data_IF_008728187452
#
_entry.id   IF_008728187452
#
_cell.length_a   1.000
_cell.length_b   1.000
_cell.length_c   1.000
_cell.angle_alpha   90.00
_cell.angle_beta   90.00
_cell.angle_gamma   90.00
#
_symmetry.space_group_name_H-M   'P 1'
#
loop_
_entity.id
_entity.type
_entity.pdbx_description
1 polymer ?
#
# COMPACT_ATOMS: atom_id res chain seq x y z
N UNK A 1 -4.22 -11.36 -5.06
CA UNK A 1 -3.25 -11.62 -5.75
C UNK A 1 -3.16 -10.86 -7.33
N UNK A 2 -4.60 -12.00 -8.23
CA UNK A 2 -4.61 -11.69 -9.18
C UNK A 2 -4.39 -10.38 -10.16
N UNK A 3 -5.69 -9.33 -9.68
CA UNK A 3 -5.10 -7.95 -9.42
C UNK A 3 -4.20 -7.49 -9.73
N UNK A 4 -3.25 -7.72 -8.91
CA UNK A 4 -1.98 -6.80 -8.71
C UNK A 4 -1.36 -7.75 -10.03
N UNK A 5 -1.00 -8.99 -9.71
CA UNK A 5 -0.68 -9.82 -11.17
C UNK A 5 -0.92 -8.81 -12.46
N UNK A 6 -2.11 -8.96 -12.71
CA UNK A 6 -2.40 -7.71 -14.31
C UNK A 6 -2.06 -6.63 -14.42
N UNK A 7 -2.01 -5.87 -13.09
CA UNK A 7 -1.65 -4.38 -13.26
C UNK A 7 -0.11 -4.56 -13.48
N UNK A 8 0.88 -5.08 -13.51
CA UNK A 8 2.17 -5.47 -13.64
C UNK A 8 2.67 -6.37 -14.81
N UNK A 9 1.87 -7.00 -15.82
CA UNK A 9 1.96 -7.79 -16.88
C UNK A 9 2.46 -7.15 -17.70
N UNK A 10 3.40 -8.28 -18.46
CA UNK A 10 3.99 -7.36 -19.57
C UNK A 10 5.43 -6.42 -18.81
N UNK A 11 5.79 -6.40 -17.72
CA UNK A 11 6.83 -6.32 -16.98
C UNK A 11 7.24 -4.88 -17.02
N UNK A 12 5.81 -4.34 -17.05
CA UNK A 12 5.62 -2.47 -16.82
C UNK A 12 6.29 -2.15 -15.29
N UNK A 13 6.96 -1.38 -15.23
CA UNK A 13 7.19 -0.39 -14.11
C UNK A 13 6.56 1.11 -14.17
N UNK A 14 5.61 1.15 -13.45
CA UNK A 14 4.73 2.25 -12.90
C UNK A 14 5.42 3.17 -11.93
N UNK A 15 5.34 4.28 -12.17
CA UNK A 15 6.33 5.80 -11.00
C UNK A 15 5.36 5.35 -9.91
N UNK A 16 3.94 6.19 -10.60
CA UNK A 16 3.19 6.52 -9.52
C UNK A 16 1.61 5.76 -9.83
N UNK A 17 1.58 4.84 -8.40
CA UNK A 17 0.25 3.90 -8.54
C UNK A 17 -0.92 4.35 -7.50
N UNK A 18 -2.43 3.98 -7.96
CA UNK A 18 -2.83 4.65 -6.94
C UNK A 18 -3.51 2.90 -6.44
N UNK A 19 -3.81 2.74 -5.38
CA UNK A 19 -4.75 2.10 -4.58
C UNK A 19 -5.95 2.54 -4.59
N UNK A 20 -7.26 2.14 -4.95
CA UNK A 20 -8.60 3.11 -4.59
C UNK A 20 -9.14 3.08 -3.87
N UNK A 21 -8.85 1.70 -3.36
CA UNK A 21 -9.96 0.69 -1.67
C UNK A 21 -9.05 -0.33 -1.48
N UNK A 22 -8.13 0.84 -0.43
CA UNK A 22 -6.79 -0.05 -0.38
C UNK A 22 -6.96 -1.04 1.04
N UNK A 23 -7.71 -0.53 1.84
CA UNK A 23 -8.15 -1.50 3.08
C UNK A 23 -8.10 -3.08 2.94
N UNK A 24 -8.35 -4.03 3.30
CA UNK A 24 -6.88 -4.10 4.71
C UNK A 24 -5.15 -3.57 4.14
N UNK A 25 -4.94 -3.68 3.00
CA UNK A 25 -3.70 -3.44 2.65
C UNK A 25 -3.05 -4.65 2.04
N UNK A 26 -3.45 -5.45 1.61
CA UNK A 26 -3.15 -6.55 1.04
C UNK A 26 -2.81 -6.68 -0.35
N UNK A 27 -3.15 -5.67 -1.30
CA UNK A 27 -2.99 -5.27 -2.52
C UNK A 27 -1.89 -4.05 -2.90
N UNK A 28 -2.13 -3.29 -1.56
CA UNK A 28 -0.75 -1.70 -1.63
C UNK A 28 0.29 -2.46 -1.24
N UNK A 29 0.18 -3.51 -0.08
CA UNK A 29 1.45 -4.10 -0.12
C UNK A 29 2.39 -5.48 -0.97
N UNK A 30 1.20 -5.55 -1.82
CA UNK A 30 1.88 -6.44 -3.02
C UNK A 30 2.21 -5.45 -4.06
N UNK A 31 2.05 -4.63 -4.24
CA UNK A 31 2.19 -3.42 -5.31
C UNK A 31 3.35 -2.73 -4.79
N UNK A 32 3.97 -2.41 -3.54
CA UNK A 32 4.93 -1.84 -3.49
C UNK A 32 6.35 -2.97 -2.81
N UNK A 33 5.84 -4.09 -2.63
CA UNK A 33 6.60 -5.25 -2.96
C UNK A 33 7.11 -5.36 -4.62
N UNK A 34 6.40 -5.31 -5.92
CA UNK A 34 6.28 -5.51 -6.90
C UNK A 34 7.61 -3.99 -7.52
N UNK A 35 6.90 -3.04 -7.11
CA UNK A 35 7.38 -1.70 -6.65
C UNK A 35 9.43 -1.69 -6.55
N UNK A 36 9.68 -2.76 -5.71
CA UNK A 36 10.90 -2.77 -4.99
C UNK A 36 10.92 -1.65 -4.09
N UNK A 37 9.91 -1.03 -3.21
CA UNK A 37 9.91 0.53 -2.10
C UNK A 37 9.67 1.60 -3.61
N UNK A 38 10.01 1.47 -5.00
CA UNK A 38 10.41 2.60 -5.45
C UNK A 38 9.03 3.48 -6.05
N UNK A 39 9.49 4.35 -6.71
CA UNK A 39 8.07 5.06 -7.23
C UNK A 39 7.81 6.08 -6.12
N UNK A 40 5.67 5.62 -5.91
CA UNK A 40 5.20 6.47 -5.03
C UNK A 40 3.71 5.80 -5.43
N UNK A 41 3.13 5.53 -3.86
CA UNK A 41 1.57 5.20 -4.51
C UNK A 41 0.56 5.77 -3.32
N UNK A 42 -0.51 5.84 -4.07
CA UNK A 42 -1.66 6.52 -3.34
C UNK A 42 -2.84 5.60 -2.72
N UNK A 43 -2.20 5.53 -1.62
CA UNK A 43 -3.12 3.89 -1.02
C UNK A 43 -4.92 4.92 -0.37
N UNK A 44 -5.68 4.93 -0.94
CA UNK A 44 -7.20 5.61 -0.57
C UNK A 44 -8.06 4.53 -0.07
N UNK A 45 -8.63 4.68 1.15
CA UNK A 45 -9.47 3.93 1.99
C UNK A 45 -10.78 4.72 2.57
N UNK A 46 -12.24 4.09 2.17
CA UNK A 46 -12.63 5.34 2.31
C UNK A 46 -13.27 4.84 4.13
N UNK A 47 -13.25 4.00 4.08
CA UNK A 47 -13.38 3.38 5.71
C UNK A 47 -12.44 4.23 7.01
N UNK A 48 -12.72 5.32 7.97
CA UNK A 48 -11.64 5.41 8.39
C UNK A 48 -11.35 4.82 9.56
N UNK A 49 -12.09 3.85 10.33
CA UNK A 49 -11.49 2.96 11.03
C UNK A 49 -10.79 1.42 10.49
N UNK A 50 -10.52 1.85 9.35
CA UNK A 50 -9.79 0.50 8.69
C UNK A 50 -8.56 1.25 7.62
N UNK A 51 -8.23 2.67 7.83
CA UNK A 51 -6.85 3.26 7.64
C UNK A 51 -6.22 2.60 8.86
N UNK A 52 -6.65 2.83 9.88
CA UNK A 52 -5.66 2.44 10.78
C UNK A 52 -5.01 0.52 10.93
N UNK A 53 -5.74 -0.14 10.30
CA UNK A 53 -5.17 -1.18 9.51
C UNK A 53 -4.44 -1.26 8.29
N UNK A 54 -4.69 -0.74 7.31
CA UNK A 54 -4.13 -0.48 6.24
C UNK A 54 -3.02 0.50 6.81
N UNK A 55 -2.55 0.96 7.53
CA UNK A 55 -1.46 1.68 8.06
C UNK A 55 -0.68 0.75 8.68
N UNK A 56 -1.23 -0.10 9.90
CA UNK A 56 -0.41 -1.17 10.40
C UNK A 56 0.20 -2.35 9.95
N UNK A 57 -0.34 -2.94 8.63
CA UNK A 57 0.18 -3.83 7.09
C UNK A 57 1.43 -3.32 6.30
N UNK A 58 1.22 -1.94 6.42
CA UNK A 58 2.03 -0.86 5.24
C UNK A 58 3.44 -1.14 6.49
N UNK A 59 2.62 -0.69 7.37
CA UNK A 59 4.03 -0.49 8.24
C UNK A 59 4.90 -2.16 8.79
N UNK A 60 4.18 -2.89 8.94
CA UNK A 60 4.70 -4.18 9.45
C UNK A 60 5.56 -5.00 8.33
N UNK A 61 5.23 -4.22 6.86
CA UNK A 61 5.55 -4.67 6.04
C UNK A 61 7.28 -4.09 5.19
N UNK A 62 7.01 -2.82 5.92
CA UNK A 62 8.37 -1.98 6.02
C UNK A 62 8.42 -1.55 4.65
N UNK A 63 7.24 -0.81 4.38
CA UNK A 63 6.82 0.01 2.98
C UNK A 63 7.20 0.87 3.29
N UNK A 64 7.63 1.63 2.34
CA UNK A 64 8.04 3.25 2.83
C UNK A 64 7.61 4.54 1.63
N UNK A 65 7.04 3.68 0.31
CA UNK A 65 6.83 4.64 -0.71
C UNK A 65 5.02 4.88 -0.87
N UNK A 66 4.61 4.76 0.13
CA UNK A 66 2.84 5.06 0.28
C UNK A 66 3.26 6.15 0.64
N UNK A 67 1.63 7.13 0.65
CA UNK A 67 0.86 7.62 0.79
C UNK A 67 -0.84 7.28 0.97
N UNK A 68 -1.13 7.53 2.50
CA UNK A 68 -2.59 7.66 2.81
C UNK A 68 -3.91 8.63 2.22
N UNK A 69 -4.66 8.54 2.02
CA UNK A 69 -5.84 9.32 1.84
C UNK A 69 -6.96 8.78 2.57
N UNK A 70 -7.89 9.06 2.81
CA UNK A 70 -9.59 8.94 3.09
C UNK A 70 -10.48 10.37 2.49
N UNK A 71 -10.62 9.40 1.11
CA UNK A 71 -12.08 10.12 0.79
C UNK A 71 -12.89 8.99 0.03
N UNK A 72 -13.80 9.89 -0.69
CA UNK A 72 -14.85 8.75 -1.69
C UNK A 72 -13.85 9.16 -2.82
N UNK A 73 -13.41 7.64 -3.03
CA UNK A 73 -12.84 7.19 -4.26
C UNK A 73 -13.51 8.28 -5.92
N UNK A 74 -14.70 8.83 -5.39
CA UNK A 74 -15.38 9.51 -6.75
C UNK A 74 -14.57 10.61 -7.05
N UNK A 75 -13.51 11.24 -6.10
CA UNK A 75 -12.98 12.69 -6.37
C UNK A 75 -11.97 12.22 -7.11
N UNK A 76 -11.20 11.55 -7.64
CA UNK A 76 -9.95 11.42 -7.68
C UNK A 76 -9.76 12.21 -9.24
N UNK A 77 -10.41 11.66 -10.38
CA UNK A 77 -10.86 11.93 -11.20
C UNK A 77 -10.73 13.47 -11.73
N UNK A 78 -11.33 14.57 -10.68
CA UNK A 78 -10.92 15.97 -10.61
C UNK A 78 -10.15 16.34 -10.05
N UNK A 79 -9.80 15.78 -9.10
CA UNK A 79 -8.58 16.22 -7.96
C UNK A 79 -7.43 15.97 -8.51
N UNK A 80 -7.21 14.83 -9.06
CA UNK A 80 -5.49 14.62 -9.62
C UNK A 80 -5.47 13.74 -11.17
N UNK A 81 -5.79 14.80 -11.87
CA UNK A 81 -6.67 14.04 -13.62
C UNK A 81 -4.97 14.20 -13.53
N UNK A 82 -5.01 12.63 -14.62
CA UNK A 82 -3.96 12.07 -15.52
C UNK A 82 -2.33 12.51 -14.76
N UNK A 83 -2.67 11.95 -13.73
CA UNK A 83 -1.82 11.64 -12.50
C UNK A 83 -0.85 10.13 -12.19
N UNK A 84 -1.91 9.51 -12.61
CA UNK A 84 -1.19 7.75 -12.14
C UNK A 84 -0.81 7.22 -13.32
N UNK A 85 0.23 6.62 -13.54
CA UNK A 85 0.97 5.38 -14.57
C UNK A 85 -0.24 3.95 -14.95
N UNK A 86 -0.64 3.53 -13.28
CA UNK A 86 -1.03 3.17 -13.02
C UNK A 86 -2.33 3.18 -11.87
N UNK A 87 -3.45 2.34 -11.97
CA UNK A 87 -4.51 2.38 -11.14
C UNK A 87 -5.22 1.34 -11.03
N UNK A 88 -5.32 0.59 -9.43
CA UNK A 88 -6.06 -0.44 -8.91
C UNK A 88 -7.66 0.30 -8.19
N UNK A 89 -8.55 -0.02 -9.19
CA UNK A 89 -9.66 -0.60 -8.46
C UNK A 89 -9.75 -1.50 -8.33
N UNK A 90 -10.40 -1.85 -7.12
CA UNK A 90 -10.41 -3.12 -6.42
C UNK A 90 -12.29 -2.82 -6.27
N UNK A 91 -13.00 -2.48 -6.61
CA UNK A 91 -14.22 -2.02 -6.33
C UNK A 91 -14.75 -2.83 -5.16
N UNK A 92 -15.75 -2.19 -4.32
CA UNK A 92 -16.66 -2.75 -3.22
C UNK A 92 -17.53 -3.31 -3.92
N UNK A 93 -18.14 -4.40 -3.95
CA UNK A 93 -18.76 -5.20 -5.05
C UNK A 93 -19.85 -6.19 -3.90
N UNK A 94 -20.58 -6.89 -4.19
CA UNK A 94 -22.21 -7.28 -3.45
C UNK A 94 -21.10 -8.85 -2.87
N UNK A 95 -20.29 -9.38 -3.52
CA UNK A 95 -19.61 -9.92 -2.59
C UNK A 95 -19.58 -11.36 -2.64
N UNK A 96 -20.10 -12.03 -3.29
CA UNK A 96 -20.44 -13.56 -4.08
C UNK A 96 -19.44 -14.26 -4.18
N UNK A 97 -18.62 -14.01 -4.65
CA UNK A 97 -17.34 -15.36 -4.71
C UNK A 97 -16.70 -15.61 -3.26
N UNK A 98 -17.30 -14.39 -2.39
CA UNK A 98 -16.63 -14.69 -0.86
C UNK A 98 -16.97 -15.71 0.45
N UNK A 99 -18.28 -16.45 -0.44
CA UNK A 99 -19.33 -17.76 0.17
C UNK A 99 -18.19 -18.87 0.66
N UNK A 100 -17.17 -18.68 0.10
CA UNK A 100 -16.34 -19.98 0.64
C UNK A 100 -15.67 -19.81 1.56
N UNK A 101 -15.41 -18.31 2.37
CA UNK A 101 -14.90 -17.78 3.15
C UNK A 101 -15.66 -17.02 4.42
N UNK A 102 -16.78 -16.92 4.07
CA UNK A 102 -17.74 -16.25 5.09
C UNK A 102 -19.04 -16.93 4.53
N UNK A 103 -19.83 -17.88 4.98
CA UNK A 103 -20.83 -18.01 5.23
C UNK A 103 -22.34 -17.34 4.66
N UNK A 104 -21.85 -16.20 5.45
CA UNK A 104 -22.99 -14.78 5.96
C UNK A 104 -22.78 -14.08 4.39
N UNK A 105 -22.00 -14.20 3.79
CA UNK A 105 -21.53 -13.28 2.96
C UNK A 105 -22.54 -12.63 1.87
N UNK A 106 -23.87 -13.18 1.98
CA UNK A 106 -24.87 -13.40 0.99
C UNK A 106 -26.10 -12.30 1.95
N UNK A 107 -26.08 -12.31 3.12
CA UNK A 107 -27.14 -12.31 4.15
C UNK A 107 -28.26 -10.95 3.49
N UNK A 108 -27.48 -9.76 2.94
CA UNK A 108 -28.07 -8.81 2.55
C UNK A 108 -27.90 -8.62 1.15
N UNK A 109 -28.19 -9.85 0.23
CA UNK A 109 -27.74 -9.37 -1.16
C UNK A 109 -29.02 -9.69 -2.11
N UNK A 110 -29.43 -8.49 -2.91
CA UNK A 110 -31.09 -8.43 -3.93
C UNK A 110 -30.49 -8.25 -4.73
N UNK A 111 -31.45 -8.70 -6.26
CA UNK A 111 -31.07 -7.65 -7.19
C UNK A 111 -30.98 -5.91 -7.59
N UNK A 112 -31.69 -5.59 -6.75
CA UNK A 112 -31.74 -4.15 -6.52
C UNK A 112 -30.25 -3.42 -5.82
N UNK A 113 -29.94 -4.40 -4.73
CA UNK A 113 -28.76 -3.61 -4.49
C UNK A 113 -27.45 -3.92 -5.07
N UNK A 114 -27.91 -4.81 -5.90
CA UNK A 114 -26.43 -4.93 -7.11
C UNK A 114 -26.60 -3.87 -8.08
N UNK A 115 -27.68 -3.33 -8.52
CA UNK A 115 -27.78 -2.66 -9.27
C UNK A 115 -27.23 -1.22 -8.86
N UNK A 116 -27.66 -0.41 -7.69
CA UNK A 116 -27.34 0.44 -6.96
C UNK A 116 -25.83 0.42 -6.75
N UNK A 117 -25.06 -0.74 -6.17
CA UNK A 117 -23.76 -1.25 -6.02
C UNK A 117 -22.64 -0.97 -7.65
N UNK A 118 -23.34 -1.54 -8.65
CA UNK A 118 -23.24 -1.17 -9.70
C UNK A 118 -23.24 0.36 -10.74
N UNK A 119 -24.33 0.97 -9.85
CA UNK A 119 -23.68 2.35 -9.70
C UNK A 119 -22.82 3.15 -9.46
N UNK A 120 -22.96 2.57 -8.03
CA UNK A 120 -21.37 3.24 -7.62
C UNK A 120 -20.15 2.97 -8.18
N UNK A 121 -20.14 1.58 -8.86
CA UNK A 121 -18.70 1.14 -9.76
C UNK A 121 -18.46 1.60 -11.08
N UNK A 122 -19.69 2.35 -11.59
CA UNK A 122 -19.93 3.62 -12.75
C UNK A 122 -18.76 4.31 -12.21
N UNK A 123 -19.29 5.41 -10.99
CA UNK A 123 -18.62 6.53 -10.75
C UNK A 123 -17.16 6.33 -10.46
N UNK A 124 -16.93 5.49 -10.04
CA UNK A 124 -15.45 5.19 -9.03
C UNK A 124 -15.10 4.72 -10.39
N UNK A 125 -15.02 4.22 -11.43
CA UNK A 125 -13.75 3.67 -12.53
C UNK A 125 -14.37 4.79 -13.58
N UNK A 126 -14.99 5.67 -13.80
CA UNK A 126 -15.35 7.10 -14.15
C UNK A 126 -13.76 7.86 -13.56
N UNK A 127 -13.68 8.24 -12.46
CA UNK A 127 -12.87 8.80 -11.38
C UNK A 127 -11.43 8.23 -11.44
N UNK A 128 -11.60 6.96 -11.50
CA UNK A 128 -9.95 6.31 -11.73
C UNK A 128 -9.89 6.49 -13.29
N UNK A 129 -10.07 6.67 -14.38
CA UNK A 129 -9.96 6.71 -15.32
C UNK A 129 -9.75 8.39 -15.97
N UNK A 130 -10.65 9.33 -15.52
CA UNK A 130 -9.90 10.58 -15.39
C UNK A 130 -8.52 10.78 -14.44
N UNK A 131 -7.98 10.06 -13.46
CA UNK A 131 -7.09 10.09 -12.72
C UNK A 131 -5.88 9.36 -13.42
N UNK A 132 -6.11 8.35 -14.25
CA UNK A 132 -5.11 7.80 -15.20
C UNK A 132 -4.50 8.53 -16.31
N UNK A 133 -3.37 8.48 -16.14
CA UNK A 133 -2.83 9.41 -17.37
C UNK A 133 -2.68 8.53 -19.05
N UNK A 134 -2.89 8.99 -20.02
CA UNK A 134 -2.86 8.46 -21.66
C UNK A 134 -1.50 7.57 -21.59
N UNK A 135 -1.35 6.56 -22.21
CA UNK A 135 -0.90 4.93 -22.13
C UNK A 135 -0.63 4.49 -20.83
N UNK A 136 -1.56 4.79 -19.61
CA UNK A 136 -1.89 4.09 -18.41
C UNK A 136 -2.69 3.24 -18.59
N UNK A 137 -2.49 1.81 -17.10
CA UNK A 137 -3.22 1.16 -17.15
C UNK A 137 -4.06 1.11 -15.57
N UNK A 138 -4.94 0.71 -15.93
CA UNK A 138 -6.40 0.67 -14.87
C UNK A 138 -6.68 -0.54 -15.32
N UNK A 139 -6.49 -1.30 -13.88
CA UNK A 139 -7.23 -2.97 -13.20
C UNK A 139 -8.27 -2.75 -12.50
N UNK A 140 -9.66 -3.21 -13.42
CA UNK A 140 -10.72 -2.96 -12.68
C UNK A 140 -10.79 -4.67 -11.63
N UNK A 141 -11.08 -4.52 -10.65
CA UNK A 141 -11.85 -6.10 -9.92
C UNK A 141 -12.92 -6.35 -9.18
N UNK A 142 -13.26 -7.12 -8.68
CA UNK A 142 -14.73 -7.54 -7.73
C UNK A 142 -14.50 -8.83 -7.23
N UNK A 143 -14.78 -9.03 -6.14
CA UNK A 143 -14.74 -10.46 -5.81
C UNK A 143 -16.53 -10.75 -5.89
N UNK A 144 -17.40 -10.74 -6.84
CA UNK A 144 -18.82 -11.05 -7.04
C UNK A 144 -18.44 -11.22 -8.76
N UNK A 145 -19.72 -12.23 -8.95
CA UNK A 145 -19.59 -13.36 -10.21
C UNK A 145 -20.66 -12.98 -11.39
N UNK A 146 -21.75 -11.78 -10.52
CA UNK A 146 -22.77 -11.50 -11.58
C UNK A 146 -22.10 -10.28 -12.66
N UNK A 147 -22.82 -10.47 -13.53
CA UNK A 147 -22.59 -9.76 -14.86
C UNK A 147 -22.75 -7.88 -14.85
N UNK A 148 -24.04 -7.36 -13.85
CA UNK A 148 -23.92 -6.29 -13.90
C UNK A 148 -22.84 -5.45 -13.39
N UNK A 149 -22.19 -6.04 -11.89
CA UNK A 149 -20.71 -5.46 -11.22
C UNK A 149 -19.87 -5.47 -11.95
N UNK A 150 -19.73 -6.43 -13.61
CA UNK A 150 -18.74 -6.82 -14.04
C UNK A 150 -18.28 -6.55 -15.40
N UNK A 151 -18.66 -7.26 -15.93
CA UNK A 151 -18.74 -6.75 -17.65
C UNK A 151 -19.56 -5.58 -17.85
N UNK A 152 -21.02 -5.65 -17.40
CA UNK A 152 -21.65 -4.30 -17.44
C UNK A 152 -21.26 -3.00 -17.14
N UNK A 153 -20.53 -2.72 -16.45
CA UNK A 153 -19.38 -1.83 -16.02
C UNK A 153 -17.93 -1.33 -16.78
N UNK A 154 -17.50 -2.45 -17.41
CA UNK A 154 -16.58 -2.17 -18.42
C UNK A 154 -17.19 -1.97 -19.72
N UNK A 155 -18.32 -2.44 -19.95
CA UNK A 155 -18.97 -1.73 -21.55
C UNK A 155 -19.85 -0.60 -20.96
N UNK A 156 -20.26 -0.19 -19.84
CA UNK A 156 -20.32 1.24 -20.06
C UNK A 156 -19.06 2.33 -20.35
N UNK A 157 -17.70 1.62 -19.32
CA UNK A 157 -16.62 3.09 -19.62
C UNK A 157 -16.04 2.47 -21.18
N UNK A 158 -16.39 1.81 -21.83
CA UNK A 158 -16.37 1.63 -23.16
C UNK A 158 -16.98 2.63 -24.17
N UNK A 159 -18.51 2.43 -23.90
CA UNK A 159 -19.35 2.93 -24.36
C UNK A 159 -19.22 5.06 -23.90
N UNK A 160 -18.43 4.57 -22.96
CA UNK A 160 -18.41 6.31 -22.36
C UNK A 160 -17.14 7.12 -23.05
N UNK A 161 -16.59 6.36 -23.16
CA UNK A 161 -15.16 6.79 -23.81
C UNK A 161 -14.73 5.69 -24.93
N UNK A 162 -15.04 5.90 -26.28
CA UNK A 162 -15.03 4.90 -27.11
C UNK A 162 -13.60 4.67 -28.05
N UNK A 163 -13.17 6.05 -27.99
CA UNK A 163 -11.78 6.32 -28.52
C UNK A 163 -10.61 6.31 -27.39
N UNK A 164 -11.30 6.29 -26.01
CA UNK A 164 -10.07 6.38 -25.31
C UNK A 164 -9.50 4.96 -24.69
N UNK A 165 -10.26 4.05 -24.65
CA UNK A 165 -10.00 2.82 -23.57
C UNK A 165 -10.26 1.61 -24.58
N UNK A 166 -8.78 1.10 -24.17
CA UNK A 166 -8.41 -0.22 -25.20
C UNK A 166 -8.66 -1.38 -23.67
N UNK A 167 -9.30 -2.69 -24.22
CA UNK A 167 -9.36 -3.76 -23.55
C UNK A 167 -7.56 -4.87 -23.32
N UNK A 168 -7.09 -4.97 -22.19
CA UNK A 168 -5.77 -5.68 -22.45
C UNK A 168 -6.06 -6.91 -22.46
N UNK A 169 -6.18 -8.29 -23.29
CA UNK A 169 -6.69 -9.45 -22.81
C UNK A 169 -5.63 -9.77 -21.41
N UNK A 170 -6.05 -10.83 -20.98
CA UNK A 170 -5.29 -11.76 -19.80
C UNK A 170 -5.28 -12.90 -19.55
N UNK A 171 -5.67 -13.70 -20.99
CA UNK A 171 -5.13 -14.66 -21.11
C UNK A 171 -3.63 -15.70 -21.68
N UNK A 172 -2.51 -14.69 -21.34
CA UNK A 172 -1.47 -15.07 -21.04
C UNK A 172 -0.82 -15.04 -20.00
N UNK A 173 -1.57 -14.10 -18.82
CA UNK A 173 -1.16 -13.41 -17.80
C UNK A 173 -0.48 -14.74 -16.67
N UNK A 174 -0.83 -15.97 -16.98
CA UNK A 174 -0.21 -17.08 -16.16
C UNK A 174 -0.28 -18.61 -17.18
N UNK A 175 0.61 -19.38 -16.73
CA UNK A 175 -0.01 -21.07 -17.28
C UNK A 175 -1.72 -21.23 -17.24
N UNK A 176 -2.57 -21.53 -17.63
CA UNK A 176 -3.73 -21.60 -17.77
C UNK A 176 -5.01 -20.81 -17.06
N UNK A 177 -4.27 -19.34 -17.88
CA UNK A 177 -5.33 -18.43 -17.42
C UNK A 177 -6.19 -18.24 -19.10
N UNK A 178 -6.56 -19.25 -19.67
CA UNK A 178 -7.34 -19.15 -20.61
C UNK A 178 -8.46 -19.91 -20.15
N UNK A 179 -8.59 -20.95 -19.07
CA UNK A 179 -9.78 -21.54 -18.66
C UNK A 179 -10.71 -20.72 -17.88
N UNK A 180 -10.46 -19.55 -17.45
CA UNK A 180 -11.33 -18.45 -16.92
C UNK A 180 -11.40 -16.93 -17.61
N UNK A 181 -10.88 -17.16 -19.17
CA UNK A 181 -10.64 -16.09 -20.31
C UNK A 181 -12.38 -15.97 -20.67
N UNK A 182 -12.70 -14.44 -20.62
CA UNK A 182 -13.73 -13.99 -21.59
C UNK A 182 -13.46 -13.49 -22.72
N UNK A 183 -14.57 -13.36 -23.61
CA UNK A 183 -14.35 -13.46 -24.89
C UNK A 183 -13.83 -11.98 -25.12
N UNK A 184 -14.30 -11.28 -24.17
CA UNK A 184 -13.61 -9.68 -24.05
C UNK A 184 -12.31 -9.61 -23.72
N UNK A 185 -11.51 -10.73 -22.93
CA UNK A 185 -10.38 -10.68 -23.01
C UNK A 185 -10.14 -10.34 -21.32
N UNK A 186 -11.02 -10.23 -20.63
CA UNK A 186 -11.47 -10.54 -19.18
C UNK A 186 -10.78 -11.81 -18.50
N UNK A 187 -10.54 -12.08 -17.26
CA UNK A 187 -10.39 -12.85 -16.22
C UNK A 187 -11.66 -13.32 -15.26
N UNK A 188 -12.57 -13.61 -15.37
CA UNK A 188 -13.72 -14.04 -14.44
C UNK A 188 -13.76 -15.81 -13.83
N UNK A 189 -13.00 -15.71 -12.67
CA UNK A 189 -13.03 -16.98 -12.17
C UNK A 189 -13.98 -17.24 -11.67
N UNK A 190 -14.34 -18.14 -11.53
CA UNK A 190 -15.24 -19.13 -10.42
C UNK A 190 -14.70 -19.91 -9.73
N UNK A 191 -15.41 -20.11 -8.59
CA UNK A 191 -14.05 -20.75 -7.51
C UNK A 191 -13.81 -22.12 -7.97
N UNK A 192 -14.45 -23.45 -8.29
CA UNK A 192 -14.05 -24.26 -8.93
C UNK A 192 -12.51 -24.69 -9.93
N UNK A 193 -12.54 -23.65 -10.70
CA UNK A 193 -11.26 -23.09 -12.30
C UNK A 193 -10.19 -23.55 -11.24
N UNK A 194 -9.84 -23.07 -10.41
CA UNK A 194 -8.46 -22.86 -9.89
C UNK A 194 -8.76 -23.21 -7.83
N UNK A 195 -9.71 -24.01 -7.70
CA UNK A 195 -9.73 -24.08 -6.20
C UNK A 195 -9.75 -22.73 -4.98
N UNK A 196 -10.17 -21.56 -5.74
CA UNK A 196 -10.11 -20.29 -4.78
C UNK A 196 -11.09 -19.59 -4.31
N UNK A 197 -11.10 -18.60 -4.32
CA UNK A 197 -12.13 -17.91 -3.92
C UNK A 197 -12.95 -17.38 -5.78
N UNK A 198 -14.38 -17.11 -5.89
CA UNK A 198 -14.62 -16.19 -6.68
C UNK A 198 -14.21 -14.92 -7.10
N UNK A 199 -14.23 -14.56 -8.32
CA UNK A 199 -12.99 -13.15 -8.66
C UNK A 199 -13.23 -12.74 -9.90
N UNK A 200 -13.59 -11.52 -10.40
CA UNK A 200 -13.36 -10.97 -12.11
C UNK A 200 -12.17 -9.55 -11.81
N UNK A 201 -11.67 -9.85 -13.06
CA UNK A 201 -10.52 -8.51 -13.82
C UNK A 201 -10.26 -8.42 -14.65
N UNK A 202 -10.73 -7.79 -14.64
CA UNK A 202 -10.50 -6.38 -16.13
C UNK A 202 -9.00 -5.58 -16.58
N UNK A 203 -8.07 -5.64 -17.62
CA UNK A 203 -7.25 -4.66 -17.75
C UNK A 203 -7.51 -4.25 -19.27
N UNK A 204 -7.39 -2.67 -18.59
CA UNK A 204 -7.69 -1.45 -19.59
C UNK A 204 -6.55 -0.70 -19.80
N UNK A 205 -6.06 0.04 -20.76
CA UNK A 205 -5.65 1.11 -21.34
C UNK A 205 -5.81 2.54 -21.74
N UNK A 206 -5.57 3.55 -21.09
CA UNK A 206 -6.34 4.58 -21.69
C UNK A 206 -5.19 5.26 -22.76
N UNK A 207 -5.96 5.01 -23.93
CA UNK A 207 -5.41 5.20 -25.21
C UNK A 207 -5.19 6.84 -25.64
N UNK A 208 -6.19 7.57 -25.06
CA UNK A 208 -6.13 9.22 -25.36
C UNK A 208 -6.42 9.84 -24.01
N UNK A 209 -6.13 11.41 -23.99
CA UNK A 209 -6.57 12.09 -23.35
C UNK A 209 -8.60 12.54 -23.61
N UNK A 210 -9.00 12.61 -22.41
CA UNK A 210 -10.02 13.04 -22.40
C UNK A 210 -10.74 14.26 -21.94
N UNK A 211 -11.65 14.81 -22.33
CA UNK A 211 -12.53 15.64 -21.25
C UNK A 211 -12.25 16.18 -20.03
N UNK A 212 -11.34 16.84 -19.45
CA UNK A 212 -11.37 17.24 -18.35
C UNK A 212 -12.84 17.29 -17.62
N UNK A 213 -12.56 16.90 -15.99
CA UNK A 213 -13.75 17.66 -15.22
C UNK A 213 -13.90 18.51 -14.48
N UNK A 214 -14.57 19.61 -13.99
CA UNK A 214 -14.66 20.79 -13.11
C UNK A 214 -13.84 20.49 -12.31
N UNK A 215 -12.94 21.34 -11.93
CA UNK A 215 -12.52 21.17 -10.49
C UNK A 215 -12.66 20.84 -9.77
N UNK A 216 -12.66 20.47 -8.39
CA UNK A 216 -13.26 20.15 -6.79
C UNK A 216 -13.54 21.57 -6.30
N UNK A 217 -14.27 21.12 -6.07
CA UNK A 217 -15.25 22.42 -4.68
C UNK A 217 -14.61 22.46 -3.54
N UNK A 218 -13.69 21.73 -3.03
CA UNK A 218 -13.77 21.78 -2.04
C UNK A 218 -11.93 22.57 -1.62
N UNK A 219 -11.49 23.00 -0.43
CA UNK A 219 -9.75 24.26 -0.60
C UNK A 219 -9.23 22.82 0.07
N UNK A 220 -8.14 22.70 -0.35
CA UNK A 220 -7.20 22.11 0.37
C UNK A 220 -6.57 23.15 1.04
N UNK A 221 -6.32 22.39 2.41
CA UNK A 221 -5.46 23.56 3.56
C UNK A 221 -4.36 23.75 3.35
N UNK A 222 -3.55 24.49 4.20
CA UNK A 222 -1.84 24.83 3.84
C UNK A 222 -1.26 23.52 4.54
N UNK A 223 -0.17 23.07 3.51
CA UNK A 223 0.51 21.44 3.56
C UNK A 223 1.22 21.43 4.70
N UNK A 224 1.08 21.07 5.61
CA UNK A 224 1.54 20.79 7.48
C UNK A 224 2.92 20.45 7.23
N UNK A 225 3.91 20.27 6.25
CA UNK A 225 5.10 19.66 6.32
C UNK A 225 5.78 20.65 5.48
N UNK A 226 6.96 20.87 6.01
CA UNK A 226 8.15 21.56 5.52
C UNK A 226 9.55 20.66 4.91
N UNK A 227 10.03 20.89 3.54
CA UNK A 227 11.35 20.11 3.43
C UNK A 227 12.43 20.33 4.07
N UNK A 228 12.91 19.57 4.45
CA UNK A 228 14.53 20.07 5.24
C UNK A 228 15.20 20.64 4.23
N UNK A 229 16.12 21.48 4.93
CA UNK A 229 17.48 22.35 4.21
C UNK A 229 18.01 21.45 3.99
N UNK A 230 19.42 21.72 2.97
CA UNK A 230 20.75 19.93 2.73
C UNK A 230 21.76 20.53 3.89
N UNK A 231 21.67 21.59 4.72
CA UNK A 231 22.52 21.24 5.28
C UNK A 231 21.76 20.24 6.62
N UNK A 232 20.62 20.35 6.77
CA UNK A 232 20.02 19.91 8.23
C UNK A 232 19.75 18.35 7.48
N UNK A 233 19.40 17.98 6.08
CA UNK A 233 18.70 17.16 6.01
C UNK A 233 20.29 16.33 5.74
N UNK A 234 21.56 16.33 5.65
CA UNK A 234 22.73 15.83 5.81
C UNK A 234 22.80 15.39 6.79
N UNK A 235 22.90 16.63 8.55
CA UNK A 235 23.35 16.17 9.33
C UNK A 235 21.92 15.17 9.74
N UNK A 236 20.84 15.00 9.42
CA UNK A 236 19.91 13.57 10.07
C UNK A 236 20.26 12.51 8.89
N UNK A 237 20.35 12.51 7.78
CA UNK A 237 20.98 11.60 7.00
C UNK A 237 22.23 10.76 7.89
N UNK A 238 23.44 11.54 8.03
CA UNK A 238 24.15 11.05 9.23
C UNK A 238 24.25 10.42 9.97
N UNK A 239 22.92 11.18 11.30
CA UNK A 239 22.85 10.41 12.21
C UNK A 239 21.94 9.29 12.25
N UNK A 240 21.19 9.01 11.04
CA UNK A 240 20.13 7.61 10.72
C UNK A 240 20.81 7.15 10.51
N UNK A 241 22.37 6.88 9.42
CA UNK A 241 23.30 6.14 9.20
C UNK A 241 24.11 5.72 10.39
N UNK A 242 24.40 6.93 11.13
CA UNK A 242 25.40 6.13 12.45
C UNK A 242 24.67 5.06 13.34
N UNK A 243 23.27 4.80 13.57
CA UNK A 243 22.34 3.94 13.67
C UNK A 243 21.89 2.72 12.97
N UNK A 244 22.43 2.13 11.50
CA UNK A 244 22.57 1.78 10.63
C UNK A 244 20.67 2.02 9.88
N UNK A 245 20.60 3.34 9.38
CA UNK A 245 19.29 3.52 8.79
C UNK A 245 19.96 4.21 7.61
N UNK A 246 19.48 3.82 6.81
CA UNK A 246 19.67 3.72 5.02
C UNK A 246 18.16 3.91 3.78
N UNK A 247 18.36 4.93 3.60
CA UNK A 247 17.53 5.18 2.45
C UNK A 247 18.10 5.44 1.11
N UNK A 248 17.37 5.88 -0.33
CA UNK A 248 17.66 5.91 -1.54
C UNK A 248 17.10 7.34 -1.94
N UNK A 249 17.58 7.78 -2.81
CA UNK A 249 17.53 9.22 -3.82
C UNK A 249 16.11 9.23 -3.89
N UNK A 250 15.07 8.28 -3.72
CA UNK A 250 13.91 8.51 -4.05
C UNK A 250 12.75 8.72 -2.62
N UNK A 251 13.58 9.03 -1.70
CA UNK A 251 13.32 9.61 -0.22
C UNK A 251 13.84 11.01 0.02
N UNK A 252 12.47 12.16 0.43
CA UNK A 252 13.16 13.01 0.76
C UNK A 252 12.60 13.77 2.29
N UNK A 253 13.36 14.74 2.97
CA UNK A 253 13.20 14.80 4.08
C UNK A 253 12.05 15.60 4.59
N UNK A 254 11.21 15.70 5.12
CA UNK A 254 10.45 16.72 5.81
C UNK A 254 10.41 16.96 7.12
N UNK A 255 9.81 18.08 7.84
CA UNK A 255 9.73 17.97 9.18
C UNK A 255 7.80 18.66 9.28
N UNK A 256 7.50 18.37 10.29
CA UNK A 256 6.44 18.98 11.56
C UNK A 256 6.53 19.30 12.50
N UNK A 257 6.95 20.43 13.34
CA UNK A 257 6.83 20.58 14.69
C UNK A 257 8.34 19.88 14.98
N UNK A 258 8.47 18.80 15.97
CA UNK A 258 9.32 17.86 16.10
C UNK A 258 9.50 16.39 15.56
N UNK A 259 8.71 16.40 14.13
CA UNK A 259 8.45 15.18 13.48
C UNK A 259 9.80 15.05 12.47
N UNK A 260 10.64 14.18 12.05
CA UNK A 260 10.97 13.88 10.81
C UNK A 260 10.52 12.61 10.23
N UNK A 261 9.62 13.06 8.92
CA UNK A 261 9.52 12.27 7.87
C UNK A 261 10.39 11.93 6.84
N UNK A 262 10.14 10.91 5.93
CA UNK A 262 10.82 10.45 4.90
C UNK A 262 9.69 10.20 4.16
N UNK A 263 9.35 11.40 3.01
CA UNK A 263 8.13 11.02 2.16
C UNK A 263 8.95 10.93 0.58
N UNK A 264 7.82 9.44 0.07
CA UNK A 264 8.75 8.94 -1.37
C UNK A 264 8.57 10.58 -2.63
N UNK A 265 9.72 10.70 -2.66
CA UNK A 265 10.01 11.92 -4.24
C UNK A 265 8.75 12.04 -4.90
N UNK A 266 8.75 10.53 -5.85
CA UNK A 266 7.12 10.60 -6.79
C UNK A 266 5.82 11.02 -6.77
N UNK A 267 5.46 11.19 -5.03
CA UNK A 267 4.06 11.61 -4.95
C UNK A 267 4.01 13.73 -4.25
N UNK A 268 5.70 13.89 -4.44
CA UNK A 268 5.31 15.22 -4.26
C UNK A 268 4.50 16.16 -4.78
N UNK A 269 4.41 15.80 -6.45
CA UNK A 269 3.44 16.31 -7.20
C UNK A 269 2.15 16.26 -7.19
N UNK A 270 1.63 15.87 -6.08
CA UNK A 270 0.48 15.73 -5.46
C UNK A 270 0.18 16.64 -3.81
N UNK A 271 1.16 16.98 -3.29
CA UNK A 271 1.17 17.79 -2.35
C UNK A 271 0.44 19.11 -2.51
N UNK A 272 -0.59 19.38 -1.69
CA UNK A 272 -1.09 20.28 -2.00
C UNK A 272 -2.66 20.23 -2.83
N UNK A 273 -2.82 19.09 -3.88
CA UNK A 273 -3.95 19.13 -4.62
C UNK A 273 -4.83 18.49 -3.47
N UNK A 274 -4.45 17.09 -2.93
CA UNK A 274 -5.50 16.42 -1.82
C UNK A 274 -4.88 16.70 -0.28
N UNK A 275 -5.53 15.85 0.60
CA UNK A 275 -5.67 15.89 1.92
C UNK A 275 -5.31 14.48 1.89
N UNK A 276 -3.65 14.47 2.65
CA UNK A 276 -3.32 13.21 3.44
C UNK A 276 -3.51 12.87 5.03
N UNK A 277 -3.98 11.28 5.19
CA UNK A 277 -4.05 10.97 6.65
C UNK A 277 -2.24 10.81 6.87
N UNK A 278 -1.72 9.99 6.08
CA UNK A 278 -0.51 9.86 6.32
C UNK A 278 0.46 10.05 4.92
N UNK A 279 1.95 10.16 5.34
CA UNK A 279 2.85 10.30 4.19
C UNK A 279 4.14 9.38 4.41
N UNK A 280 4.61 8.46 3.60
CA UNK A 280 6.01 7.90 3.92
C UNK A 280 5.78 7.49 5.36
N UNK A 281 6.95 7.23 5.85
CA UNK A 281 7.45 7.18 7.08
C UNK A 281 8.03 7.77 8.10
N UNK A 282 7.34 8.08 9.38
CA UNK A 282 7.76 9.22 10.17
C UNK A 282 9.30 8.70 10.09
N UNK A 283 10.30 9.15 10.13
CA UNK A 283 11.28 8.59 10.87
C UNK A 283 12.34 8.86 12.21
N UNK A 284 12.02 9.63 12.66
CA UNK A 284 12.44 10.33 14.07
C UNK A 284 11.36 11.34 14.47
N UNK A 285 11.80 11.51 16.04
CA UNK A 285 11.31 12.96 17.01
C UNK A 285 12.57 13.23 17.28
N UNK A 286 12.78 14.85 17.48
CA UNK A 286 13.60 15.25 17.76
C UNK A 286 13.64 15.44 19.27
N UNK A 287 14.37 14.94 19.70
CA UNK A 287 14.28 15.33 21.71
C UNK A 287 15.58 15.45 22.03
N UNK A 288 15.78 16.73 22.63
CA UNK A 288 17.01 16.89 23.59
C UNK A 288 17.62 17.55 22.31
N UNK A 289 19.16 17.17 22.32
CA UNK A 289 20.01 17.24 21.09
C UNK A 289 20.63 16.09 20.31
N UNK A 290 19.22 15.44 20.10
CA UNK A 290 19.21 13.93 19.40
C UNK A 290 17.92 13.29 19.08
N UNK A 291 17.86 12.81 18.20
CA UNK A 291 16.59 11.30 17.63
C UNK A 291 16.30 10.36 18.47
N UNK A 292 14.73 10.07 18.77
CA UNK A 292 14.31 9.29 18.65
C UNK A 292 13.99 8.40 17.29
N UNK A 293 14.53 7.67 17.22
CA UNK A 293 13.95 6.58 16.08
C UNK A 293 13.18 6.07 16.23
N UNK A 294 11.83 5.92 14.97
CA UNK A 294 10.79 5.37 15.24
C UNK A 294 10.86 4.07 14.80
N UNK A 295 9.91 2.90 15.46
CA UNK A 295 9.79 1.93 15.02
C UNK A 295 9.71 1.34 13.56
N UNK A 296 8.45 2.21 13.05
CA UNK A 296 8.29 1.85 11.43
C UNK A 296 9.47 2.51 10.43
N UNK A 297 10.52 3.03 11.22
CA UNK A 297 11.99 3.48 10.13
C UNK A 297 12.44 2.76 10.29
N UNK A 298 12.77 1.47 11.37
CA UNK A 298 13.56 0.51 11.64
C UNK A 298 13.19 -0.55 11.18
N UNK A 299 12.07 -1.05 10.54
CA UNK A 299 12.03 -2.09 9.82
C UNK A 299 11.27 -1.75 8.06
N UNK A 300 11.52 -0.66 7.79
CA UNK A 300 11.31 0.03 6.25
C UNK A 300 13.44 0.52 5.86
N UNK A 301 13.90 0.55 6.93
CA UNK A 301 15.21 1.53 6.90
C UNK A 301 16.73 1.03 6.91
N UNK A 302 16.32 -0.39 7.64
CA UNK A 302 17.51 -0.51 8.80
C UNK A 302 18.50 -1.62 7.50
N UNK A 303 19.67 -1.49 7.65
CA UNK A 303 21.07 -2.31 6.59
C UNK A 303 21.26 -2.86 7.86
N UNK A 304 21.04 -4.16 7.01
CA UNK A 304 21.66 -5.50 8.06
C UNK A 304 22.80 -5.73 8.39
N UNK A 305 23.57 -5.30 7.41
CA UNK A 305 24.98 -5.28 7.73
C UNK A 305 25.80 -4.60 9.40
N UNK A 306 24.86 -3.86 9.89
CA UNK A 306 25.27 -3.56 11.08
C UNK A 306 24.08 -3.65 12.23
N UNK A 307 23.76 -4.66 11.83
CA UNK A 307 22.27 -5.28 13.32
C UNK A 307 22.74 -6.60 13.92
N UNK A 308 22.52 -6.39 14.99
CA UNK A 308 23.20 -7.50 16.17
C UNK A 308 21.87 -8.69 15.83
N UNK A 309 22.03 -10.11 15.69
CA UNK A 309 21.35 -11.08 15.22
C UNK A 309 20.49 -11.89 16.93
N UNK A 310 19.64 -12.28 17.11
CA UNK A 310 19.09 -12.42 17.91
C UNK A 310 18.81 -13.98 17.90
N UNK A 311 18.97 -14.83 18.97
CA UNK A 311 18.56 -15.73 18.48
C UNK A 311 16.98 -16.41 18.88
N UNK A 312 16.46 -17.34 18.73
CA UNK A 312 14.81 -17.96 18.75
C UNK A 312 14.67 -17.25 20.35
N UNK A 313 15.05 -17.14 21.62
CA UNK A 313 14.79 -17.69 22.85
C UNK A 313 14.59 -15.74 22.96
N UNK A 314 15.65 -15.23 22.44
CA UNK A 314 15.94 -13.61 22.38
C UNK A 314 15.02 -13.16 21.70
N UNK A 315 14.34 -13.34 20.60
CA UNK A 315 13.54 -12.77 19.41
C UNK A 315 11.91 -12.93 20.47
N UNK A 316 11.94 -14.45 21.24
CA UNK A 316 10.46 -14.81 21.79
C UNK A 316 10.66 -13.47 23.21
N UNK A 317 11.23 -13.26 23.87
CA UNK A 317 11.62 -12.00 24.81
C UNK A 317 11.48 -10.94 24.06
N UNK A 318 12.03 -10.38 23.08
CA UNK A 318 11.36 -8.97 22.47
C UNK A 318 10.50 -9.08 21.75
N UNK A 319 9.61 -10.31 20.83
CA UNK A 319 8.47 -9.73 20.87
C UNK A 319 7.46 -9.92 22.18
N UNK A 320 7.40 -10.32 23.48
CA UNK A 320 6.72 -10.09 24.46
C UNK A 320 7.23 -8.73 25.32
N UNK A 321 8.10 -8.01 24.29
CA UNK A 321 8.29 -6.79 25.07
C UNK A 321 9.57 -6.24 26.52
N UNK A 322 10.48 -7.77 26.37
CA UNK A 322 11.07 -7.48 27.36
C UNK A 322 12.44 -7.81 27.07
N UNK A 323 13.27 -6.99 28.07
CA UNK A 323 14.85 -6.79 27.81
C UNK A 323 15.39 -7.95 27.48
N UNK A 324 16.30 -8.33 26.54
CA UNK A 324 17.25 -9.09 26.18
C UNK A 324 18.37 -9.49 26.55
N UNK A 325 19.64 -10.21 27.06
CA UNK A 325 20.40 -10.42 27.42
C UNK A 325 21.16 -11.31 26.85
N UNK A 326 22.02 -10.92 25.93
CA UNK A 326 23.22 -11.69 25.03
C UNK A 326 24.04 -12.07 25.72
N UNK A 327 24.49 -13.33 25.52
CA UNK A 327 25.88 -13.67 26.16
C UNK A 327 26.82 -12.83 25.55
N UNK A 328 27.02 -12.64 24.34
CA UNK A 328 27.55 -11.58 23.70
C UNK A 328 26.62 -10.09 23.39
N UNK A 329 27.86 -9.04 24.14
CA UNK A 329 26.98 -7.83 23.86
C UNK A 329 27.51 -7.17 22.52
N UNK A 330 26.21 -6.32 21.58
CA UNK A 330 27.04 -5.55 20.50
C UNK A 330 28.29 -4.95 21.32
N UNK A 331 29.20 -4.46 20.07
CA UNK A 331 29.84 -3.44 20.47
C UNK A 331 29.18 -1.93 20.65
N UNK A 332 28.57 -1.64 20.25
CA UNK A 332 27.49 -0.26 19.74
C UNK A 332 26.29 -0.04 20.62
N UNK A 333 26.27 1.04 21.17
CA UNK A 333 25.15 1.71 22.56
C UNK A 333 24.07 1.55 21.87
N UNK A 334 24.02 1.52 20.64
CA UNK A 334 22.47 1.49 19.72
C UNK A 334 22.34 0.21 18.58
N UNK A 335 21.63 -0.58 18.85
CA UNK A 335 21.94 -1.12 17.24
C UNK A 335 20.60 -1.89 17.32
N UNK A 336 20.31 -1.69 15.63
CA UNK A 336 19.13 -2.55 15.41
C UNK A 336 19.50 -3.98 15.74
N UNK A 337 18.38 -4.77 15.87
CA UNK A 337 18.13 -6.59 16.23
C UNK A 337 17.47 -6.45 15.02
N UNK A 338 17.95 -8.05 14.62
CA UNK A 338 17.57 -8.94 13.52
C UNK A 338 16.91 -10.20 14.26
N UNK A 339 16.10 -10.99 13.51
CA UNK A 339 15.50 -12.46 13.92
C UNK A 339 15.66 -12.73 12.58
N UNK A 340 16.50 -13.69 12.01
CA UNK A 340 16.56 -14.66 10.19
C UNK A 340 17.01 -13.85 9.38
N UNK A 341 17.69 -12.86 9.72
CA UNK A 341 18.54 -11.45 8.95
C UNK A 341 17.12 -10.51 8.62
N UNK A 342 16.10 -10.38 9.38
CA UNK A 342 15.13 -9.25 9.19
C UNK A 342 14.65 -8.20 10.28
N UNK A 343 14.88 -7.52 9.96
CA UNK A 343 14.81 -5.99 11.09
C UNK A 343 13.44 -6.39 12.30
N UNK A 344 14.29 -6.18 13.54
CA UNK A 344 13.30 -6.48 14.81
C UNK A 344 12.44 -5.16 15.55
N UNK A 345 13.64 -4.33 15.38
CA UNK A 345 13.62 -2.60 16.18
C UNK A 345 15.08 -2.19 16.45
N UNK A 346 14.93 -1.05 16.90
CA UNK A 346 16.21 -0.58 17.80
C UNK A 346 16.29 -0.97 19.23
N UNK A 347 17.53 -1.41 19.52
CA UNK A 347 17.76 -1.93 21.00
C UNK A 347 18.97 -0.83 20.81
N UNK A 348 18.77 -0.03 22.65
CA UNK A 348 19.68 0.56 23.54
C UNK A 348 20.64 -0.19 24.55
N UNK A 349 21.86 -0.54 24.39
CA UNK A 349 22.63 -1.45 25.24
C UNK A 349 22.76 -0.71 26.78
N UNK A 350 22.60 -1.30 27.86
CA UNK A 350 22.29 -1.24 29.27
C UNK A 350 23.97 -1.88 30.09
N UNK A 351 24.32 -1.22 30.02
CA UNK A 351 25.43 -2.99 30.33
C UNK A 351 25.23 -4.10 29.97
N UNK A 352 25.00 -5.22 30.62
CA UNK A 352 24.81 -6.17 29.49
C UNK A 352 23.71 -6.31 29.06
N UNK A 353 22.31 -5.98 29.29
CA UNK A 353 20.76 -5.68 28.66
C UNK A 353 20.92 -5.01 27.33
N UNK A 354 20.20 -5.45 26.20
CA UNK A 354 19.42 -4.59 25.21
C UNK A 354 18.47 -3.82 25.64
N UNK A 355 18.02 -2.81 25.86
CA UNK A 355 16.50 -2.82 26.26
C UNK A 355 15.38 -2.63 25.04
N UNK A 356 14.54 -3.13 25.50
CA UNK A 356 13.23 -3.26 24.54
C UNK A 356 12.70 -1.93 24.44
N UNK A 357 12.58 -1.93 22.79
CA UNK A 357 11.76 -0.81 22.23
C UNK A 357 10.64 -0.95 21.39
N UNK A 358 10.26 -2.19 21.07
CA UNK A 358 9.09 -2.80 20.48
C UNK A 358 8.04 -1.96 20.87
N UNK A 359 6.95 -1.77 19.67
CA UNK A 359 5.94 -0.86 20.54
C UNK A 359 5.26 -1.74 21.24
N UNK A 360 4.59 -0.90 22.24
CA UNK A 360 3.23 -1.77 23.21
C UNK A 360 2.29 -2.53 22.44
N UNK A 361 1.45 -1.88 21.64
CA UNK A 361 0.53 -1.66 20.93
C UNK A 361 0.69 -3.34 20.08
N UNK A 362 2.01 -3.71 19.54
CA UNK A 362 2.54 -4.63 18.72
C UNK A 362 3.04 -6.42 19.65
N UNK A 363 2.75 -5.85 21.14
CA UNK A 363 3.05 -6.84 22.01
C UNK A 363 2.38 -8.02 21.90
N UNK A 364 3.15 -9.27 22.06
CA UNK A 364 1.97 -10.20 22.07
C UNK A 364 2.37 -11.33 23.21
N UNK A 365 1.06 -11.56 23.53
CA UNK A 365 1.14 -11.87 24.71
C UNK A 365 0.99 -13.91 24.89
N UNK A 366 0.83 -14.17 23.64
CA UNK A 366 0.53 -15.81 23.19
C UNK A 366 1.98 -16.76 22.94
N UNK A 367 1.61 -17.95 22.44
CA UNK A 367 2.99 -18.96 21.75
C UNK A 367 3.38 -17.94 20.80
N UNK A 368 4.63 -17.78 20.89
CA UNK A 368 5.08 -17.07 19.67
C UNK A 368 6.05 -18.40 19.21
N UNK A 369 6.36 -18.22 17.64
CA UNK A 369 7.18 -19.43 16.68
C UNK A 369 6.38 -20.80 17.30
N UNK A 370 5.38 -21.27 16.10
CA UNK A 370 5.04 -22.66 16.22
C UNK A 370 5.74 -23.34 15.83
N UNK A 371 6.60 -24.36 16.26
CA UNK A 371 7.38 -25.11 15.98
C UNK A 371 6.61 -25.94 14.46
N UNK A 372 7.03 -25.81 13.55
CA UNK A 372 7.00 -26.52 12.47
C UNK A 372 6.92 -28.07 13.43
N UNK A 373 5.91 -29.07 13.22
CA UNK A 373 5.27 -30.12 14.03
C UNK A 373 5.48 -30.74 12.20
#
# INVERSE_FOLDING_TARGET
>A
MLPVAALFADNRQPERVMDVAAAPGSKTTQIAARMGNAGGILANEFSASRVKVLHANISRCGISNVALTHFDGRVFGAALPETFDAILLDAPCSGEGVVRKDADALKNWSPESNLDIAATQRELIDSAFHALRPGGTLVYSTCTLNREENQSVIEWLLSRYPQAVEILPLGELFPGAADALTAEGFLHVFPQIYDCEGFFVARLRKTAAIDPLPAPGYKVGKFPFTPLKDREAAAVTAAARAVGLEWDAGHTLWQRDKELWLFPLALEPLFGKVRFSRIGVRLAELHNKGYRWQHEAVIAFAAPQRAFELSQEEAEEWYRGRDVYPQTAPGQDETIVTFQGVPLGLAKRVGSRLKNSYPRELMRDGKLFAGKV
#
